data_IF_033354965551
#
_entry.id   IF_033354965551
#
_cell.length_a   1.000
_cell.length_b   1.000
_cell.length_c   1.000
_cell.angle_alpha   90.00
_cell.angle_beta   90.00
_cell.angle_gamma   90.00
#
_symmetry.space_group_name_H-M   'P 1'
#
loop_
_entity.id
_entity.type
_entity.pdbx_description
1 polymer ?
#
# COMPACT_ATOMS: atom_id res chain seq x y z
N UNK A 1 13.87 9.91 -15.81
CA UNK A 1 12.92 9.56 -16.28
C UNK A 1 12.35 8.13 -15.51
N UNK A 2 12.38 7.81 -14.13
CA UNK A 2 12.38 6.74 -12.85
C UNK A 2 10.63 6.37 -12.33
N UNK A 3 9.61 7.61 -12.50
CA UNK A 3 8.66 7.55 -11.96
C UNK A 3 7.24 6.82 -12.41
N UNK A 4 7.05 6.14 -13.15
CA UNK A 4 5.91 5.79 -14.07
C UNK A 4 5.55 4.43 -13.17
N UNK A 5 6.02 3.89 -12.10
CA UNK A 5 5.79 2.69 -11.87
C UNK A 5 5.33 2.42 -10.61
N UNK A 6 5.33 4.03 -9.96
CA UNK A 6 4.90 4.45 -8.41
C UNK A 6 3.63 5.07 -8.84
N UNK A 7 3.49 5.91 -9.73
CA UNK A 7 2.33 6.46 -10.51
C UNK A 7 1.05 5.81 -10.67
N UNK A 8 1.53 4.75 -11.14
CA UNK A 8 0.71 2.98 -11.93
C UNK A 8 0.00 3.07 -10.26
N UNK A 9 0.86 2.28 -9.30
CA UNK A 9 0.12 1.61 -8.11
C UNK A 9 -1.09 2.55 -7.32
N UNK A 10 -0.57 4.09 -7.35
CA UNK A 10 -1.65 4.77 -6.98
C UNK A 10 -2.65 5.02 -7.59
N UNK A 11 -3.13 4.94 -8.81
CA UNK A 11 -4.19 4.81 -9.71
C UNK A 11 -4.19 3.83 -10.14
N UNK A 12 -4.57 2.87 -9.65
CA UNK A 12 -4.99 1.19 -9.44
C UNK A 12 -5.39 1.23 -7.93
N UNK A 13 -4.51 1.33 -6.81
CA UNK A 13 -5.37 1.86 -5.61
C UNK A 13 -7.02 2.59 -5.40
N UNK A 14 -6.47 3.78 -6.33
CA UNK A 14 -7.87 4.72 -6.35
C UNK A 14 -8.71 4.40 -6.61
N UNK A 15 -9.03 3.86 -8.12
CA UNK A 15 -9.65 2.48 -8.62
C UNK A 15 -10.16 1.21 -7.81
N UNK A 16 -9.39 0.93 -6.90
CA UNK A 16 -9.89 0.02 -5.98
C UNK A 16 -9.85 -1.51 -6.41
N UNK A 17 -8.61 -1.61 -7.75
CA UNK A 17 -7.78 -2.42 -8.33
C UNK A 17 -7.06 -2.96 -7.65
N UNK A 18 -6.60 -4.50 -7.57
CA UNK A 18 -5.89 -5.31 -6.40
C UNK A 18 -4.24 -4.98 -7.10
N UNK A 19 -3.69 -4.33 -6.08
CA UNK A 19 -2.18 -4.10 -6.41
C UNK A 19 -0.89 -5.18 -5.55
N UNK A 20 -0.85 -6.30 -6.86
CA UNK A 20 -0.29 -7.56 -6.05
C UNK A 20 1.01 -6.98 -6.64
N UNK A 21 2.21 -6.97 -5.59
CA UNK A 21 4.01 -6.48 -5.78
C UNK A 21 4.80 -8.31 -5.82
N UNK A 22 4.06 -9.37 -5.65
CA UNK A 22 4.57 -10.23 -5.83
C UNK A 22 5.15 -10.15 -7.51
N UNK A 23 6.66 -11.53 -7.52
CA UNK A 23 7.63 -11.03 -8.39
C UNK A 23 6.73 -12.31 -8.76
N UNK A 24 6.14 -13.38 -8.52
CA UNK A 24 5.59 -14.32 -9.11
C UNK A 24 4.44 -14.86 -8.19
N UNK A 25 3.01 -14.60 -9.53
CA UNK A 25 1.62 -15.00 -8.77
C UNK A 25 1.10 -16.80 -8.36
N UNK A 26 0.93 -16.50 -6.94
CA UNK A 26 0.89 -18.13 -6.23
C UNK A 26 2.25 -18.24 -5.37
N UNK A 27 3.46 -18.07 -5.91
CA UNK A 27 4.48 -17.95 -4.85
C UNK A 27 4.68 -17.13 -3.64
N UNK A 28 3.88 -17.72 -2.36
CA UNK A 28 3.81 -16.66 -1.14
C UNK A 28 5.43 -17.13 -0.85
N UNK A 29 5.67 -15.79 -0.39
CA UNK A 29 7.14 -15.72 -0.18
C UNK A 29 6.94 -15.14 1.85
N UNK A 30 7.71 -15.48 2.52
CA UNK A 30 7.44 -14.78 3.64
C UNK A 30 7.65 -13.40 3.69
N UNK A 31 6.44 -12.83 4.63
CA UNK A 31 6.18 -11.07 4.52
C UNK A 31 7.76 -10.96 5.50
N UNK A 32 7.86 -12.22 6.85
CA UNK A 32 9.63 -11.45 7.32
C UNK A 32 10.59 -11.44 7.12
N UNK A 33 10.95 -11.69 5.65
CA UNK A 33 12.26 -11.68 4.76
C UNK A 33 11.91 -9.94 4.01
N UNK A 34 10.63 -9.53 4.48
CA UNK A 34 10.39 -8.18 4.06
C UNK A 34 11.75 -7.17 3.58
N UNK A 35 12.38 -7.18 4.28
CA UNK A 35 13.84 -6.46 4.72
C UNK A 35 14.69 -6.73 3.56
N UNK A 36 14.52 -8.00 2.84
CA UNK A 36 15.83 -8.05 1.53
C UNK A 36 15.25 -7.90 0.32
N UNK A 37 13.79 -7.29 0.12
CA UNK A 37 12.66 -7.57 -0.89
C UNK A 37 13.57 -5.66 -1.48
N UNK A 38 13.08 -6.06 -2.99
CA UNK A 38 13.80 -4.89 -3.23
C UNK A 38 12.89 -3.83 -3.55
N UNK A 39 13.58 -2.29 -3.87
CA UNK A 39 12.98 -1.36 -4.05
C UNK A 39 11.38 -1.15 -5.21
N UNK A 40 11.44 -2.16 -6.36
CA UNK A 40 10.00 -2.43 -6.67
C UNK A 40 9.39 -2.69 -6.13
N UNK A 41 9.44 -3.60 -4.53
CA UNK A 41 8.02 -3.73 -3.71
C UNK A 41 7.69 -2.78 -2.66
N UNK A 42 8.43 -1.60 -2.83
CA UNK A 42 7.78 -0.26 -1.66
C UNK A 42 7.10 0.27 -2.32
N UNK A 43 6.24 0.37 -1.11
CA UNK A 43 4.66 1.61 -1.11
C UNK A 43 5.23 2.57 0.38
N UNK A 44 5.25 3.84 0.18
CA UNK A 44 5.02 4.39 1.30
C UNK A 44 4.14 4.43 1.93
N UNK A 45 4.32 4.47 3.50
CA UNK A 45 3.05 4.62 4.49
C UNK A 45 2.26 5.67 4.39
N UNK A 46 3.14 6.76 3.51
CA UNK A 46 2.00 7.77 3.80
C UNK A 46 1.34 7.46 2.53
N UNK A 47 1.03 7.58 1.61
CA UNK A 47 0.75 7.48 0.55
C UNK A 47 -0.52 6.52 0.58
N UNK A 48 -0.18 4.84 1.76
CA UNK A 48 -1.93 4.52 2.17
C UNK A 48 -2.37 5.83 3.17
N UNK A 49 -1.84 6.01 4.25
CA UNK A 49 -2.32 6.69 4.86
C UNK A 49 -3.32 7.95 4.07
N UNK A 50 -2.81 8.82 2.80
CA UNK A 50 -3.85 9.64 2.58
C UNK A 50 -4.56 8.78 1.75
N UNK A 51 -4.51 7.53 1.06
CA UNK A 51 -5.78 6.94 0.24
C UNK A 51 -6.64 6.58 1.10
N UNK A 52 -6.44 6.24 2.49
CA UNK A 52 -7.31 5.80 3.53
C UNK A 52 -8.31 6.81 4.03
N UNK A 53 -7.47 7.83 4.60
CA UNK A 53 -8.64 8.93 4.83
C UNK A 53 -8.55 9.85 3.85
N UNK A 54 -8.60 10.02 2.42
CA UNK A 54 -8.93 10.62 2.01
C UNK A 54 -10.68 11.34 2.15
N UNK A 55 -11.03 12.52 1.96
CA UNK A 55 -12.48 13.05 2.46
C UNK A 55 -13.64 12.27 1.61
N UNK A 56 -14.63 12.09 2.32
CA UNK A 56 -15.53 11.41 1.32
C UNK A 56 -16.42 12.64 0.34
N UNK A 57 -16.14 12.14 -1.09
CA UNK A 57 -16.84 13.50 -1.76
C UNK A 57 -15.83 14.20 -2.70
N UNK A 58 -14.51 14.06 -2.34
CA UNK A 58 -13.26 13.82 -2.88
C UNK A 58 -12.85 13.20 -4.37
N UNK A 59 -12.47 13.84 -5.33
CA UNK A 59 -12.12 13.07 -6.43
C UNK A 59 -11.53 12.03 -6.74
N UNK A 60 -10.88 11.96 -5.87
CA UNK A 60 -9.89 10.80 -5.19
C UNK A 60 -10.78 9.88 -4.44
N UNK A 61 -11.64 9.78 -3.79
CA UNK A 61 -12.38 8.95 -2.82
C UNK A 61 -13.46 8.25 -3.88
N UNK A 62 -13.47 7.04 -3.19
CA UNK A 62 -14.18 6.12 -3.77
C UNK A 62 -14.49 4.70 -2.72
N UNK A 63 -15.74 3.99 -2.71
CA UNK A 63 -16.29 3.67 -1.60
C UNK A 63 -15.30 2.38 -2.08
N UNK A 64 -14.48 1.64 -2.92
CA UNK A 64 -13.71 0.86 -3.10
C UNK A 64 -12.63 0.52 -2.40
N UNK A 65 -12.29 -0.44 -1.70
CA UNK A 65 -10.83 -0.84 -0.47
C UNK A 65 -9.70 -0.48 -1.44
N UNK A 66 -8.79 -0.28 -0.64
CA UNK A 66 -7.39 -0.41 -0.85
C UNK A 66 -7.16 -1.72 -0.86
N UNK A 67 -6.44 -2.06 -1.76
CA UNK A 67 -5.85 -3.41 -1.90
C UNK A 67 -4.60 -3.84 -2.03
N UNK A 68 -3.38 -4.30 -1.28
CA UNK A 68 -2.52 -4.40 -1.32
C UNK A 68 -1.43 -5.76 -1.01
N UNK A 69 -0.94 -6.37 -2.03
CA UNK A 69 -0.48 -7.61 -1.24
C UNK A 69 0.95 -7.75 -1.75
N UNK A 70 1.65 -8.17 -0.86
CA UNK A 70 3.22 -8.32 -1.24
C UNK A 70 4.17 -7.30 -1.23
N UNK A 71 3.74 -6.23 -0.73
CA UNK A 71 4.17 -5.01 -0.46
C UNK A 71 5.13 -5.27 0.74
N UNK A 72 6.94 -4.38 0.95
CA UNK A 72 7.27 -3.44 1.84
C UNK A 72 6.72 -2.26 1.97
N UNK A 73 6.20 -1.81 3.39
CA UNK A 73 5.27 -0.33 3.14
C UNK A 73 6.47 0.37 3.92
N UNK A 74 7.02 0.92 3.91
CA UNK A 74 7.98 1.82 4.35
C UNK A 74 7.47 2.66 4.74
N UNK A 75 8.38 3.22 6.28
CA UNK A 75 7.64 4.91 6.81
C UNK A 75 6.49 4.42 8.10
N UNK A 76 6.20 4.63 9.53
CA UNK A 76 5.52 4.89 9.93
C UNK A 76 4.02 4.93 9.45
N UNK A 77 3.48 3.48 9.36
CA UNK A 77 1.81 3.14 9.00
C UNK A 77 1.30 3.28 10.16
N UNK A 78 1.03 4.84 11.19
CA UNK A 78 0.20 4.85 12.08
C UNK A 78 -1.56 5.24 11.42
N UNK A 79 -2.17 4.18 11.97
CA UNK A 79 -3.61 4.40 11.90
C UNK A 79 -4.46 4.59 13.13
N UNK A 80 -3.61 4.94 14.35
CA UNK A 80 -4.28 5.42 15.99
C UNK A 80 -4.85 6.61 15.38
N UNK A 81 -5.93 6.50 16.02
CA UNK A 81 -7.47 7.29 15.74
C UNK A 81 -7.79 7.85 14.44
N UNK A 82 -7.27 7.70 13.39
CA UNK A 82 -8.25 7.58 12.35
C UNK A 82 -8.78 7.63 11.71
N UNK A 83 -9.72 8.32 11.57
CA UNK A 83 -11.20 7.88 10.40
C UNK A 83 -10.85 7.38 9.34
N UNK A 84 -11.03 6.21 9.13
CA UNK A 84 -10.91 5.37 8.07
C UNK A 84 -12.23 5.94 6.80
N UNK A 85 -11.84 6.49 5.69
CA UNK A 85 -13.42 6.72 4.79
C UNK A 85 -13.17 5.54 3.73
N UNK A 86 -12.04 4.83 3.82
CA UNK A 86 -12.25 3.55 2.91
C UNK A 86 -11.77 2.29 3.56
N UNK A 87 -12.29 1.20 2.98
CA UNK A 87 -11.80 -0.03 3.69
C UNK A 87 -10.03 -0.47 3.14
N UNK A 88 -9.18 -0.67 3.83
CA UNK A 88 -8.04 -1.57 3.95
C UNK A 88 -7.58 -2.53 3.87
N UNK A 89 -7.01 -3.79 3.21
CA UNK A 89 -6.70 -5.02 3.28
C UNK A 89 -4.98 -4.82 2.42
N UNK A 90 -4.65 -5.35 3.44
CA UNK A 90 -3.18 -5.58 3.47
C UNK A 90 -3.23 -7.18 3.62
N UNK A 91 -2.30 -7.70 2.36
CA UNK A 91 -1.92 -9.31 2.88
C UNK A 91 -0.60 -9.75 2.13
N UNK A 92 0.04 -10.12 3.29
CA UNK A 92 1.99 -10.52 2.85
C UNK A 92 2.21 -9.68 2.73
N UNK A 93 1.94 -8.24 3.85
CA UNK A 93 2.85 -7.52 3.31
C UNK A 93 3.84 -7.24 4.70
N UNK A 94 4.95 -6.09 4.49
CA UNK A 94 5.90 -6.22 5.54
C UNK A 94 6.00 -4.69 6.01
N UNK A 95 5.58 -4.45 7.26
CA UNK A 95 5.65 -3.25 7.64
C UNK A 95 6.94 -2.82 8.37
N UNK A 96 7.59 -1.92 7.69
CA UNK A 96 8.77 -1.07 8.36
C UNK A 96 8.77 -0.42 9.64
N UNK A 97 8.37 -1.14 10.40
CA UNK A 97 8.35 0.00 11.77
C UNK A 97 9.41 0.60 12.23
N UNK A 98 10.58 1.78 11.78
CA UNK A 98 11.69 2.50 12.44
C UNK A 98 11.19 3.01 13.33
N UNK A 99 10.85 2.34 14.70
CA UNK A 99 10.67 3.15 16.02
C UNK A 99 12.16 3.72 16.50
N UNK A 100 12.96 4.59 16.60
CA UNK A 100 14.00 4.75 17.19
C UNK A 100 14.50 4.91 18.83
#
# INVERSE_FOLDING_TARGET
>A
MKDNAAGDRRERMLRGEAVDLWPDPGKRIDAADGLKWNSCRTVEASTLLDLVTAPIGSDQWSHRPIRLAGARVLGHLDLEAAILTRPLYLADCFIENRSC
#
